data_IF_962102783815
#
_entry.id   IF_962102783815
#
_cell.length_a   1.000
_cell.length_b   1.000
_cell.length_c   1.000
_cell.angle_alpha   90.00
_cell.angle_beta   90.00
_cell.angle_gamma   90.00
#
_symmetry.space_group_name_H-M   'P 1'
#
loop_
_entity.id
_entity.type
_entity.pdbx_description
1 polymer ?
#
# COMPACT_ATOMS: atom_id res chain seq x y z
N UNK A 1 -13.14 -39.11 45.33
CA UNK A 1 -13.33 -38.70 46.72
C UNK A 1 -13.33 -37.25 46.43
N UNK A 2 -14.84 -36.23 46.85
CA UNK A 2 -14.21 -34.94 47.17
C UNK A 2 -14.42 -33.71 45.85
N UNK A 3 -15.31 -33.47 45.49
CA UNK A 3 -16.43 -32.74 45.80
C UNK A 3 -16.00 -31.34 45.72
N UNK A 4 -16.91 -30.73 45.23
CA UNK A 4 -17.23 -29.11 45.54
C UNK A 4 -16.81 -27.93 44.36
N UNK A 5 -17.64 -27.08 44.16
CA UNK A 5 -19.15 -26.57 44.46
C UNK A 5 -19.66 -25.86 43.05
N UNK A 6 -20.90 -25.86 42.91
CA UNK A 6 -20.87 -24.88 42.12
C UNK A 6 -20.98 -23.32 42.56
N UNK A 7 -20.96 -22.11 42.28
CA UNK A 7 -21.66 -21.07 42.58
C UNK A 7 -22.70 -20.64 41.52
N UNK A 8 -23.86 -20.41 41.06
CA UNK A 8 -24.49 -19.71 40.16
C UNK A 8 -24.62 -18.70 41.23
N UNK A 9 -23.71 -17.51 40.31
CA UNK A 9 -24.69 -16.38 40.45
C UNK A 9 -25.25 -15.72 39.74
N UNK A 10 -26.64 -15.53 39.65
CA UNK A 10 -27.52 -15.20 38.92
C UNK A 10 -27.66 -13.86 39.58
N UNK A 11 -26.91 -12.42 38.72
CA UNK A 11 -27.54 -11.14 38.94
C UNK A 11 -28.53 -10.70 38.08
N UNK A 12 -29.24 -11.01 38.27
CA UNK A 12 -31.20 -10.67 38.08
C UNK A 12 -30.96 -8.57 37.85
N UNK A 13 -30.42 -8.02 36.91
CA UNK A 13 -30.56 -6.48 36.64
C UNK A 13 -32.27 -6.41 36.19
N UNK A 14 -32.91 -6.08 37.14
CA UNK A 14 -34.02 -5.25 36.38
C UNK A 14 -33.68 -3.87 36.19
N UNK A 15 -33.02 -3.29 34.91
CA UNK A 15 -33.73 -1.93 35.20
C UNK A 15 -34.87 -1.66 34.30
N UNK A 16 -35.48 -1.48 35.24
CA UNK A 16 -37.47 -0.65 34.88
C UNK A 16 -36.46 1.43 33.92
N UNK A 17 -36.41 1.38 33.32
CA UNK A 17 -35.96 2.74 32.72
C UNK A 17 -36.58 2.63 31.67
N UNK A 18 -37.77 3.29 31.62
CA UNK A 18 -38.61 4.00 30.61
C UNK A 18 -37.90 5.51 30.32
N UNK A 19 -37.09 5.33 29.08
CA UNK A 19 -36.45 6.53 28.20
C UNK A 19 -37.04 6.18 27.13
N UNK A 20 -37.33 7.83 26.93
CA UNK A 20 -37.71 7.92 24.92
C UNK A 20 -36.71 7.08 24.47
N UNK A 21 -37.14 6.00 23.57
CA UNK A 21 -36.90 5.20 22.47
C UNK A 21 -35.84 6.61 21.92
N UNK A 22 -35.04 6.68 21.81
CA UNK A 22 -34.11 7.54 20.79
C UNK A 22 -34.23 7.22 20.05
N UNK A 23 -34.64 7.85 18.19
CA UNK A 23 -35.12 7.33 16.69
C UNK A 23 -33.80 6.63 16.94
N UNK A 24 -33.95 5.32 15.71
CA UNK A 24 -33.64 4.23 15.62
C UNK A 24 -32.98 4.59 14.89
N UNK A 25 -31.42 3.51 15.12
CA UNK A 25 -30.01 3.92 14.33
C UNK A 25 -30.45 3.34 12.96
N UNK A 26 -30.72 4.03 12.01
CA UNK A 26 -31.45 4.37 10.74
C UNK A 26 -31.36 5.25 10.26
N UNK A 27 -32.07 6.31 11.23
CA UNK A 27 -31.87 7.81 10.27
C UNK A 27 -31.64 8.86 10.60
N UNK A 28 -29.96 8.91 11.20
CA UNK A 28 -28.95 9.35 10.72
C UNK A 28 -29.11 10.16 9.15
N UNK A 29 -29.16 10.98 8.97
CA UNK A 29 -28.95 11.67 7.66
C UNK A 29 -27.69 10.82 7.07
N UNK A 30 -27.43 10.35 6.00
CA UNK A 30 -25.87 9.98 5.78
C UNK A 30 -25.66 11.05 5.36
N UNK A 31 -24.66 11.82 5.95
CA UNK A 31 -23.93 13.06 5.39
C UNK A 31 -23.05 12.94 4.41
N UNK A 32 -23.89 13.50 3.36
CA UNK A 32 -22.92 13.33 2.10
C UNK A 32 -21.09 14.18 2.45
N UNK A 33 -20.76 13.06 1.80
CA UNK A 33 -18.74 13.41 1.68
C UNK A 33 -18.65 14.93 1.20
N UNK A 34 -17.97 15.80 1.99
CA UNK A 34 -17.73 16.96 1.64
C UNK A 34 -17.57 17.34 0.11
N UNK A 35 -17.68 17.92 -0.51
CA UNK A 35 -17.74 18.27 -2.00
C UNK A 35 -16.32 18.15 -2.89
N UNK A 36 -15.71 18.95 -1.25
CA UNK A 36 -14.01 19.06 -1.67
C UNK A 36 -13.50 17.71 -1.57
N UNK A 37 -13.80 16.78 -1.15
CA UNK A 37 -12.95 15.31 -1.28
C UNK A 37 -12.97 14.78 -2.80
N UNK A 38 -14.37 15.11 -3.57
CA UNK A 38 -14.22 14.63 -4.55
C UNK A 38 -13.78 15.33 -5.38
N UNK A 39 -13.51 16.76 -5.53
CA UNK A 39 -12.54 17.38 -6.27
C UNK A 39 -11.03 17.31 -6.19
N UNK A 40 -11.04 16.87 -4.81
CA UNK A 40 -8.88 16.31 -4.68
C UNK A 40 -8.68 15.21 -5.44
N UNK A 41 -10.14 14.37 -5.76
CA UNK A 41 -9.67 13.22 -6.35
C UNK A 41 -9.85 12.91 -7.74
N UNK A 42 -10.03 13.94 -8.62
CA UNK A 42 -10.20 14.43 -9.76
C UNK A 42 -9.13 14.97 -10.31
N UNK A 43 -8.40 15.30 -9.63
CA UNK A 43 -6.95 15.99 -10.12
C UNK A 43 -5.81 15.05 -10.02
N UNK A 44 -5.90 13.91 -8.87
CA UNK A 44 -4.87 13.26 -9.30
C UNK A 44 -4.44 12.08 -10.24
N UNK A 45 -3.17 12.34 -11.10
CA UNK A 45 -3.07 11.43 -11.50
C UNK A 45 -1.61 10.55 -11.33
N UNK A 46 -2.14 9.26 -12.44
CA UNK A 46 -1.00 8.09 -11.66
C UNK A 46 -0.28 7.51 -12.66
N UNK A 47 0.74 7.76 -12.88
CA UNK A 47 1.75 7.30 -13.91
C UNK A 47 2.38 5.51 -13.45
N UNK A 48 2.29 4.29 -13.94
CA UNK A 48 2.99 3.21 -13.76
C UNK A 48 3.71 2.23 -14.42
N UNK A 49 4.18 1.86 -14.02
CA UNK A 49 4.82 0.31 -14.73
C UNK A 49 5.30 -0.76 -14.11
N UNK A 50 5.49 -1.88 -14.76
CA UNK A 50 5.41 -3.01 -13.62
C UNK A 50 6.61 -3.61 -14.60
N UNK A 51 7.70 -4.50 -13.92
CA UNK A 51 8.66 -5.36 -13.81
C UNK A 51 8.67 -6.56 -13.65
N UNK A 52 8.72 -7.55 -13.81
CA UNK A 52 9.09 -8.99 -13.45
C UNK A 52 9.99 -9.41 -12.95
N UNK A 53 9.84 -10.02 -12.36
CA UNK A 53 11.23 -9.97 -10.92
C UNK A 53 12.25 -10.58 -11.65
N UNK A 54 12.13 -11.24 -12.79
CA UNK A 54 13.61 -11.79 -13.43
C UNK A 54 14.03 -10.63 -14.50
N UNK A 55 15.54 -10.73 -13.87
CA UNK A 55 16.12 -9.56 -14.60
C UNK A 55 15.89 -8.38 -14.17
N UNK A 56 15.26 -8.04 -13.03
CA UNK A 56 15.09 -7.03 -12.06
C UNK A 56 16.25 -6.60 -11.39
N UNK A 57 17.10 -7.25 -10.70
CA UNK A 57 18.76 -7.44 -9.87
C UNK A 57 19.78 -8.19 -10.66
N UNK A 58 20.82 -7.49 -10.23
CA UNK A 58 22.04 -7.71 -10.20
C UNK A 58 22.22 -8.04 -9.22
N UNK A 59 22.78 -9.54 -8.78
CA UNK A 59 23.02 -8.90 -6.97
C UNK A 59 22.26 -8.23 -6.12
N UNK A 60 22.31 -7.46 -5.61
CA UNK A 60 21.63 -6.34 -4.80
C UNK A 60 21.31 -4.79 -5.81
N UNK A 61 21.83 -4.56 -6.73
CA UNK A 61 21.56 -3.75 -7.30
C UNK A 61 20.33 -4.10 -8.79
N UNK A 62 19.72 -2.62 -9.12
CA UNK A 62 18.77 -2.80 -10.03
C UNK A 62 20.04 -2.86 -11.36
N UNK A 63 19.18 -3.89 -12.27
CA UNK A 63 19.49 -4.37 -13.57
C UNK A 63 19.91 -3.31 -14.48
N UNK A 64 20.97 -2.86 -15.74
CA UNK A 64 20.28 -2.04 -16.31
C UNK A 64 18.74 -1.49 -17.38
N UNK A 65 18.31 -2.80 -17.75
CA UNK A 65 16.92 -3.25 -18.11
C UNK A 65 16.06 -2.00 -17.13
N UNK A 66 16.24 -2.39 -15.88
CA UNK A 66 15.24 -2.02 -15.25
C UNK A 66 15.43 -0.67 -14.43
N UNK A 67 16.23 -0.23 -14.48
CA UNK A 67 17.11 1.08 -14.48
C UNK A 67 16.32 1.82 -15.75
N UNK A 68 16.83 1.24 -16.64
CA UNK A 68 16.14 1.78 -17.94
C UNK A 68 13.91 2.04 -17.77
N UNK A 69 14.14 1.31 -17.67
CA UNK A 69 12.52 1.49 -17.74
C UNK A 69 12.03 1.63 -16.50
N UNK A 70 12.57 2.07 -15.19
CA UNK A 70 11.85 3.31 -14.21
C UNK A 70 12.23 4.36 -14.74
N UNK A 71 13.71 4.66 -15.09
CA UNK A 71 13.95 5.81 -15.79
C UNK A 71 12.70 6.43 -17.12
N UNK A 72 12.24 5.76 -17.57
CA UNK A 72 11.14 6.16 -18.33
C UNK A 72 9.73 7.07 -17.80
N UNK A 73 9.83 5.82 -16.84
CA UNK A 73 8.53 6.24 -16.24
C UNK A 73 8.86 7.51 -15.56
N UNK A 74 9.96 7.85 -14.96
CA UNK A 74 10.23 8.91 -14.42
C UNK A 74 9.94 10.26 -14.91
N UNK A 75 10.82 10.37 -16.30
CA UNK A 75 9.97 11.02 -17.37
C UNK A 75 8.99 10.85 -18.01
N UNK A 76 8.01 9.94 -18.03
CA UNK A 76 6.77 10.41 -18.01
C UNK A 76 5.59 10.69 -17.05
N UNK A 77 6.37 10.96 -16.12
CA UNK A 77 6.08 11.98 -14.56
C UNK A 77 6.24 12.90 -14.35
N UNK A 78 7.75 13.31 -15.03
CA UNK A 78 7.93 14.66 -15.33
C UNK A 78 6.78 16.17 -15.70
N UNK A 79 5.24 15.72 -15.79
CA UNK A 79 4.45 16.70 -15.55
C UNK A 79 3.50 16.57 -14.66
N UNK A 80 4.16 15.77 -13.82
CA UNK A 80 3.45 15.73 -12.35
C UNK A 80 4.26 16.19 -11.17
N UNK A 81 3.41 16.83 -10.11
CA UNK A 81 4.38 16.86 -9.00
C UNK A 81 3.63 15.92 -8.30
N UNK A 82 4.67 14.52 -8.36
CA UNK A 82 4.68 13.43 -7.33
C UNK A 82 4.57 13.81 -5.65
N UNK A 83 3.77 13.62 -5.43
CA UNK A 83 3.43 13.25 -3.87
C UNK A 83 3.31 11.95 -3.58
N UNK A 84 2.87 10.68 -3.89
CA UNK A 84 3.39 9.48 -3.61
C UNK A 84 4.26 8.62 -4.79
N UNK A 85 5.12 7.86 -4.37
CA UNK A 85 5.76 6.96 -4.91
C UNK A 85 5.80 5.58 -4.42
N UNK A 86 4.62 4.69 -5.38
CA UNK A 86 4.72 3.61 -4.17
C UNK A 86 5.23 2.51 -4.98
N UNK A 87 6.01 1.73 -4.47
CA UNK A 87 6.41 0.47 -5.00
C UNK A 87 5.76 -1.09 -4.43
N UNK A 88 5.03 -1.50 -5.30
CA UNK A 88 3.67 -2.72 -5.07
C UNK A 88 4.60 -4.21 -5.36
N UNK A 89 5.52 -4.41 -4.56
CA UNK A 89 5.64 -6.10 -5.31
C UNK A 89 3.94 -7.06 -4.99
N UNK A 90 3.94 -7.75 -6.01
CA UNK A 90 2.89 -8.61 -5.87
C UNK A 90 3.37 -10.27 -6.85
N UNK A 91 2.79 -10.67 -6.12
CA UNK A 91 3.10 -12.61 -6.23
C UNK A 91 3.88 -12.86 -5.45
N UNK A 92 4.60 -14.26 -5.17
CA UNK A 92 5.39 -15.11 -4.23
C UNK A 92 7.09 -14.53 -4.56
N UNK A 93 6.84 -13.13 -3.80
CA UNK A 93 8.29 -12.94 -3.42
C UNK A 93 8.57 -13.12 -2.07
N UNK A 94 10.27 -13.31 -1.95
CA UNK A 94 10.80 -14.28 -0.79
C UNK A 94 11.36 -12.62 -0.07
N UNK A 95 10.79 -12.79 0.75
CA UNK A 95 11.48 -11.52 1.73
C UNK A 95 12.66 -11.71 2.91
N UNK A 96 12.72 -12.85 2.89
CA UNK A 96 13.90 -13.21 3.86
C UNK A 96 14.98 -13.96 3.15
N UNK A 97 14.89 -14.51 1.94
CA UNK A 97 15.79 -14.92 0.88
C UNK A 97 17.08 -14.54 0.96
N UNK A 98 18.39 -14.98 0.44
CA UNK A 98 19.41 -14.49 0.81
C UNK A 98 20.11 -13.53 -0.18
N UNK A 99 18.69 -13.47 -1.34
CA UNK A 99 19.54 -12.47 -2.12
C UNK A 99 19.93 -12.62 -3.24
N UNK A 100 20.31 -14.05 -3.81
CA UNK A 100 21.40 -15.10 -4.31
C UNK A 100 19.94 -15.46 -5.20
N UNK A 101 18.49 -15.24 -4.98
CA UNK A 101 17.10 -15.72 -5.85
C UNK A 101 16.44 -14.45 -6.71
N UNK A 102 15.70 -14.57 -8.09
CA UNK A 102 15.55 -14.06 -8.36
C UNK A 102 14.10 -13.37 -8.14
N UNK A 103 14.02 -13.98 -7.12
CA UNK A 103 12.49 -14.02 -5.99
C UNK A 103 12.99 -13.08 -4.52
N UNK A 104 14.36 -12.97 -4.23
CA UNK A 104 14.02 -12.41 -3.02
C UNK A 104 14.20 -10.85 -3.37
N UNK A 105 13.68 -10.65 -2.83
CA UNK A 105 12.73 -8.77 -2.49
C UNK A 105 13.97 -8.47 -0.92
N UNK A 106 15.19 -8.77 -0.48
CA UNK A 106 16.06 -8.22 0.32
C UNK A 106 15.82 -6.47 0.56
N UNK A 107 15.91 -6.38 2.42
CA UNK A 107 16.22 -4.77 2.39
C UNK A 107 17.26 -4.16 1.36
N UNK A 108 18.19 -4.77 1.11
CA UNK A 108 19.27 -4.48 0.01
C UNK A 108 18.61 -4.01 -1.36
N UNK A 109 18.15 -4.78 -1.87
CA UNK A 109 17.53 -4.65 -2.86
C UNK A 109 16.20 -3.40 -3.29
N UNK A 110 15.61 -3.64 -1.76
CA UNK A 110 14.36 -2.42 -1.53
C UNK A 110 15.11 -1.00 -1.07
N UNK A 111 16.22 -1.21 -0.35
CA UNK A 111 17.28 0.11 -0.83
C UNK A 111 17.79 0.64 -1.99
N UNK A 112 17.96 -0.41 -2.78
CA UNK A 112 18.57 0.39 -4.34
C UNK A 112 17.28 0.45 -5.38
N UNK A 113 16.33 -0.12 -5.08
CA UNK A 113 15.39 1.00 -5.85
C UNK A 113 14.96 2.18 -4.93
N UNK A 114 14.63 2.60 -3.90
CA UNK A 114 14.62 3.70 -3.22
C UNK A 114 16.01 4.93 -3.66
N UNK A 115 17.17 4.55 -3.70
CA UNK A 115 18.21 4.95 -3.57
C UNK A 115 18.09 5.83 -5.60
N UNK A 116 18.01 4.74 -6.41
CA UNK A 116 17.63 4.66 -7.69
C UNK A 116 16.74 6.37 -7.79
N UNK A 117 15.24 6.14 -7.23
CA UNK A 117 13.94 6.96 -7.12
C UNK A 117 14.50 8.11 -6.22
N UNK A 118 15.18 8.49 -5.65
CA UNK A 118 16.01 9.53 -4.71
C UNK A 118 16.73 10.20 -5.80
N UNK A 119 18.08 9.40 -6.48
CA UNK A 119 18.70 9.97 -7.18
C UNK A 119 18.57 11.11 -8.49
N UNK A 120 16.98 10.41 -8.89
CA UNK A 120 15.91 10.63 -10.15
C UNK A 120 15.27 11.81 -9.59
N UNK A 121 15.37 12.81 -7.97
CA UNK A 121 14.75 13.98 -8.04
C UNK A 121 13.39 13.04 -6.88
N UNK A 122 13.06 11.67 -6.99
CA UNK A 122 12.12 11.72 -5.67
C UNK A 122 12.17 11.85 -4.38
N UNK A 123 11.80 12.62 -3.68
CA UNK A 123 11.61 12.73 -2.51
C UNK A 123 11.59 11.55 -1.37
N UNK A 124 12.45 11.07 -0.62
CA UNK A 124 12.57 9.53 -0.15
C UNK A 124 11.71 9.37 1.25
N UNK A 125 10.95 10.52 1.56
CA UNK A 125 9.81 10.73 2.62
C UNK A 125 8.40 10.04 1.81
N UNK A 126 8.87 10.40 0.53
CA UNK A 126 7.11 9.80 -0.55
C UNK A 126 6.83 8.50 -0.88
N UNK A 127 8.34 7.78 -0.90
CA UNK A 127 8.58 6.38 -1.29
C UNK A 127 7.93 5.66 -0.43
N UNK A 128 6.85 4.42 -0.34
CA UNK A 128 5.95 3.63 0.26
C UNK A 128 6.35 2.29 -0.25
N UNK A 129 6.11 1.24 0.16
CA UNK A 129 6.03 -0.19 -0.19
C UNK A 129 4.77 -0.85 0.61
N UNK A 130 4.34 -1.30 -0.59
CA UNK A 130 3.08 -2.01 -0.56
C UNK A 130 2.79 -3.29 -0.92
N UNK A 131 2.80 -4.45 -0.03
CA UNK A 131 3.33 -5.64 -0.25
C UNK A 131 2.03 -6.43 -0.78
N UNK A 132 1.35 -6.71 -2.02
CA UNK A 132 0.10 -7.46 -2.49
C UNK A 132 0.29 -8.76 -3.09
N UNK A 133 -0.05 -9.79 -1.47
CA UNK A 133 -0.14 -10.82 -1.82
C UNK A 133 -1.28 -11.20 -2.92
N UNK A 134 -1.20 -11.76 -4.00
CA UNK A 134 -2.04 -12.23 -4.84
C UNK A 134 -1.77 -13.56 -5.90
N UNK A 135 -2.39 -14.59 -5.19
CA UNK A 135 -2.17 -16.45 -5.33
C UNK A 135 -2.55 -16.65 -7.04
N UNK A 136 -3.19 -15.78 -7.45
CA UNK A 136 -3.42 -15.53 -8.93
C UNK A 136 -1.85 -15.17 -9.44
N UNK A 137 -1.06 -14.37 -9.43
CA UNK A 137 -0.37 -14.37 -10.46
C UNK A 137 1.18 -15.57 -10.03
N UNK A 138 1.74 -16.01 -10.69
CA UNK A 138 2.38 -16.90 -10.89
C UNK A 138 4.29 -16.52 -10.74
N UNK A 139 3.80 -15.76 -11.39
CA UNK A 139 5.63 -14.83 -11.10
C UNK A 139 5.51 -13.82 -10.67
N UNK A 140 6.23 -13.06 -9.44
CA UNK A 140 6.83 -12.01 -8.91
C UNK A 140 6.63 -11.20 -9.62
N UNK A 141 6.28 -9.69 -9.32
CA UNK A 141 6.21 -9.06 -10.20
C UNK A 141 6.31 -7.44 -9.19
N UNK A 142 7.09 -6.72 -9.48
CA UNK A 142 6.75 -4.98 -9.18
C UNK A 142 6.47 -4.42 -9.51
N UNK A 143 5.37 -3.48 -9.01
CA UNK A 143 5.23 -2.26 -9.79
C UNK A 143 5.06 -1.24 -9.21
N UNK A 144 5.54 -0.14 -9.90
CA UNK A 144 5.54 0.97 -9.04
C UNK A 144 4.71 2.32 -9.92
N UNK A 145 4.25 2.59 -9.06
CA UNK A 145 3.37 3.77 -9.22
C UNK A 145 3.65 5.02 -8.91
N UNK A 146 3.64 6.02 -10.11
CA UNK A 146 3.91 7.74 -9.15
C UNK A 146 2.77 8.48 -9.13
N UNK A 147 2.44 8.77 -7.97
CA UNK A 147 0.75 9.36 -7.72
C UNK A 147 0.82 11.18 -7.87
N UNK A 148 -0.07 12.07 -8.11
CA UNK A 148 0.32 13.14 -7.98
C UNK A 148 -0.73 14.04 -8.79
N UNK A 149 -0.63 15.25 -8.90
CA UNK A 149 -1.36 16.26 -9.51
C UNK A 149 -0.66 16.87 -10.98
N UNK A 150 -1.30 17.58 -11.77
CA UNK A 150 -0.66 17.97 -12.73
C UNK A 150 0.43 18.82 -12.25
N UNK A 151 1.69 19.24 -12.43
CA UNK A 151 2.27 20.43 -12.35
C UNK A 151 2.13 21.57 -12.72
N UNK A 152 1.45 22.65 -11.93
CA UNK A 152 0.95 24.14 -12.54
C UNK A 152 2.14 24.45 -13.48
N UNK A 153 2.05 25.19 -14.89
CA UNK A 153 2.17 25.94 -15.65
C UNK A 153 2.54 27.26 -15.39
#
# INVERSE_FOLDING_TARGET
MSRHLLLTVIATVAVLGGGPLAAAPGDQPVQPLPPSTRLADDKQRVRSTTLPARGLFVGDKLSDRARERLGELIVDASDLNVEVALLVPTGPWQIDGSGAGERDLTPARLQSLRRFLTERGVDPKRVFVESRIDEKIAEPQLTLQMVGRPAAD
#
